data_IF_906635360600
#
_entry.id   IF_906635360600
#
_cell.length_a   1.000
_cell.length_b   1.000
_cell.length_c   1.000
_cell.angle_alpha   90.00
_cell.angle_beta   90.00
_cell.angle_gamma   90.00
#
_symmetry.space_group_name_H-M   'P 1'
#
loop_
_entity.id
_entity.type
_entity.pdbx_description
1 polymer ?
#
# COMPACT_ATOMS: atom_id res chain seq x y z
N UNK A 1 -12.69 -2.33 9.49
CA UNK A 1 -11.92 -1.17 9.23
C UNK A 1 -11.12 -1.09 7.99
N UNK A 2 -9.62 -1.74 8.21
CA UNK A 2 -8.99 -1.68 7.23
C UNK A 2 -9.28 -2.33 5.50
N UNK A 3 -10.21 -3.45 5.83
CA UNK A 3 -10.96 -4.02 4.62
C UNK A 3 -12.01 -3.03 3.96
N UNK A 4 -12.86 -2.68 5.13
CA UNK A 4 -14.28 -1.95 4.85
C UNK A 4 -14.31 -0.52 4.15
N UNK A 5 -12.94 -0.10 4.52
CA UNK A 5 -12.71 1.32 4.39
C UNK A 5 -13.08 2.01 3.04
N UNK A 6 -12.58 1.12 2.07
CA UNK A 6 -12.64 1.64 0.36
C UNK A 6 -14.27 1.46 0.04
N UNK A 7 -14.81 0.38 0.47
CA UNK A 7 -16.04 0.05 0.46
C UNK A 7 -17.09 1.17 0.95
N UNK A 8 -16.66 1.64 1.62
CA UNK A 8 -17.68 2.49 2.63
C UNK A 8 -17.13 4.65 2.55
N UNK A 9 -16.27 4.03 1.66
CA UNK A 9 -16.03 5.65 1.29
C UNK A 9 -16.60 5.10 -0.19
N UNK A 10 -16.48 4.67 -0.91
CA UNK A 10 -17.43 4.37 -2.50
C UNK A 10 -18.64 4.21 -2.47
N UNK A 11 -19.11 3.89 -1.23
CA UNK A 11 -20.85 4.17 -0.64
C UNK A 11 -20.86 5.66 -0.47
N UNK A 12 -20.04 6.23 0.33
CA UNK A 12 -20.00 8.11 0.43
C UNK A 12 -20.14 9.03 -0.12
N UNK A 13 -20.01 8.21 -1.15
CA UNK A 13 -19.27 9.02 -2.35
C UNK A 13 -19.97 8.87 -3.85
N UNK A 14 -21.38 7.73 -3.34
CA UNK A 14 -22.50 7.60 -4.16
C UNK A 14 -21.86 6.49 -5.47
N UNK A 15 -21.18 5.76 -5.27
CA UNK A 15 -20.67 4.79 -5.94
C UNK A 15 -20.25 3.11 -5.53
N UNK A 16 -20.30 2.51 -6.82
CA UNK A 16 -19.82 1.32 -6.47
C UNK A 16 -18.09 1.14 -6.69
N UNK A 17 -17.49 1.85 -7.27
CA UNK A 17 -16.25 1.72 -6.81
C UNK A 17 -15.62 3.27 -6.68
N UNK A 18 -14.08 3.19 -6.59
CA UNK A 18 -13.38 4.17 -6.32
C UNK A 18 -12.74 4.70 -7.59
N UNK A 19 -12.88 6.28 -7.72
CA UNK A 19 -12.32 7.05 -9.04
C UNK A 19 -11.18 7.66 -8.68
N UNK A 20 -9.59 7.66 -8.73
CA UNK A 20 -8.55 8.34 -8.64
C UNK A 20 -9.26 9.91 -8.65
N UNK A 21 -9.07 10.19 -10.17
CA UNK A 21 -9.85 11.60 -10.63
C UNK A 21 -11.10 11.94 -10.21
N UNK A 22 -12.59 11.28 -9.34
CA UNK A 22 -12.94 11.84 -8.63
C UNK A 22 -12.70 12.07 -7.60
N UNK A 23 -11.96 11.61 -6.72
CA UNK A 23 -11.74 11.62 -5.26
C UNK A 23 -10.26 13.20 -5.52
N UNK A 24 -9.08 13.40 -6.38
CA UNK A 24 -8.45 14.06 -6.49
C UNK A 24 -9.11 15.63 -6.71
N UNK A 25 -10.32 15.24 -7.49
CA UNK A 25 -10.76 16.98 -7.80
C UNK A 25 -12.16 17.17 -6.62
N UNK A 26 -12.52 16.09 -5.32
CA UNK A 26 -13.09 16.39 -4.63
C UNK A 26 -12.90 17.92 -3.58
N UNK A 27 -13.55 18.61 -3.48
CA UNK A 27 -13.52 19.48 -2.38
C UNK A 27 -12.98 18.68 -0.81
N UNK A 28 -11.44 19.62 -0.61
CA UNK A 28 -11.11 18.81 0.44
C UNK A 28 -11.71 18.68 1.77
N UNK A 29 -12.09 19.56 2.37
CA UNK A 29 -13.24 19.99 3.63
C UNK A 29 -14.43 18.87 3.34
N UNK A 30 -15.39 19.04 2.31
CA UNK A 30 -16.41 17.66 2.25
C UNK A 30 -15.67 16.56 2.02
N UNK A 31 -14.09 16.08 1.10
CA UNK A 31 -13.80 15.06 1.40
C UNK A 31 -13.38 14.47 3.01
N UNK A 32 -13.24 15.92 3.50
CA UNK A 32 -12.92 15.15 5.11
C UNK A 32 -13.63 14.84 5.84
N UNK A 33 -15.28 15.16 5.47
CA UNK A 33 -16.41 14.81 6.13
C UNK A 33 -16.54 13.63 5.95
N UNK A 34 -15.99 12.66 4.51
CA UNK A 34 -16.66 11.66 3.76
C UNK A 34 -15.77 10.42 5.29
N UNK A 35 -14.53 11.06 5.82
CA UNK A 35 -13.61 10.22 6.44
C UNK A 35 -14.11 10.42 7.95
N UNK A 36 -14.67 11.14 8.47
CA UNK A 36 -15.12 11.71 10.10
C UNK A 36 -16.64 11.47 10.31
N UNK A 37 -17.55 11.47 8.82
CA UNK A 37 -18.22 11.09 9.43
C UNK A 37 -19.03 9.60 10.28
N UNK A 38 -19.28 9.73 11.56
CA UNK A 38 -20.17 8.17 12.20
C UNK A 38 -20.35 7.37 11.45
N UNK A 39 -20.09 6.02 11.81
CA UNK A 39 -18.61 6.08 12.38
C UNK A 39 -17.60 5.92 11.33
N UNK A 40 -16.60 6.56 11.89
CA UNK A 40 -15.79 7.42 11.06
C UNK A 40 -14.61 6.21 10.22
N UNK A 41 -14.12 6.44 9.05
CA UNK A 41 -13.39 5.40 8.57
C UNK A 41 -12.15 5.13 8.70
N UNK A 42 -11.72 5.75 9.45
CA UNK A 42 -10.46 5.58 10.29
C UNK A 42 -10.38 5.90 11.17
N UNK A 43 -8.88 5.50 12.75
CA UNK A 43 -8.91 5.91 14.30
C UNK A 43 -8.23 7.37 13.96
N UNK A 44 -7.82 7.83 12.66
CA UNK A 44 -7.00 9.48 12.33
C UNK A 44 -8.09 9.78 11.01
N UNK A 45 -9.28 10.18 10.32
CA UNK A 45 -9.85 10.38 9.82
C UNK A 45 -9.39 11.37 9.06
N UNK A 46 -8.96 12.61 9.47
CA UNK A 46 -9.19 13.92 8.98
C UNK A 46 -7.37 13.56 8.18
N UNK A 47 -6.70 13.23 8.71
CA UNK A 47 -4.93 12.94 8.35
C UNK A 47 -5.21 11.78 7.26
N UNK A 48 -6.07 11.00 7.55
CA UNK A 48 -6.00 10.01 6.21
C UNK A 48 -7.13 10.45 5.07
N UNK A 49 -7.67 11.03 5.21
CA UNK A 49 -8.42 12.00 4.31
C UNK A 49 -7.28 12.75 3.41
N UNK A 50 -7.04 13.65 4.13
CA UNK A 50 -5.90 14.15 3.60
C UNK A 50 -4.64 13.34 2.25
N UNK A 51 -4.14 12.06 3.36
CA UNK A 51 -3.35 11.67 2.33
C UNK A 51 -3.67 10.48 1.58
N UNK A 52 -5.47 9.89 1.70
CA UNK A 52 -5.81 9.35 0.39
C UNK A 52 -6.08 10.37 -1.00
N UNK A 53 -6.83 11.78 -0.63
CA UNK A 53 -6.84 12.52 -2.19
C UNK A 53 -5.51 12.83 -2.02
N UNK A 54 -4.33 12.86 -1.63
CA UNK A 54 -2.99 13.14 -2.10
C UNK A 54 -2.68 12.61 -3.01
N UNK A 55 -2.91 11.20 -2.46
CA UNK A 55 -2.61 9.99 -3.47
C UNK A 55 -2.59 9.60 -4.61
N UNK A 56 -4.35 10.08 -4.88
CA UNK A 56 -5.40 10.32 -6.11
C UNK A 56 -4.55 10.97 -6.89
N UNK A 57 -4.48 11.95 -6.55
CA UNK A 57 -3.92 13.15 -7.19
C UNK A 57 -2.83 13.26 -7.33
N UNK A 58 -1.49 12.35 -6.85
CA UNK A 58 -0.21 12.13 -7.19
C UNK A 58 -0.95 10.96 -8.56
N UNK A 59 -1.58 10.11 -8.51
CA UNK A 59 -2.10 8.51 -9.55
C UNK A 59 -2.79 9.51 -10.88
N UNK A 60 -3.49 10.58 -10.31
CA UNK A 60 -3.75 11.43 -11.66
C UNK A 60 -2.70 12.07 -12.48
N UNK A 61 -2.02 12.71 -11.56
CA UNK A 61 -0.74 13.63 -12.44
C UNK A 61 -0.25 12.94 -13.12
N UNK A 62 0.42 11.85 -12.58
CA UNK A 62 1.34 10.67 -12.91
C UNK A 62 1.17 9.44 -13.47
N UNK A 63 -0.12 9.24 -13.52
CA UNK A 63 -0.77 7.92 -14.10
C UNK A 63 -1.69 8.20 -14.45
N UNK A 64 -2.55 9.43 -15.21
CA UNK A 64 -4.01 9.48 -15.56
C UNK A 64 -4.83 9.03 -15.14
N UNK A 65 -4.52 8.72 -13.32
CA UNK A 65 -5.33 7.94 -12.74
C UNK A 65 -5.80 6.41 -12.55
N UNK A 66 -4.98 5.55 -13.28
CA UNK A 66 -4.59 4.61 -13.97
C UNK A 66 -3.54 3.66 -12.63
N UNK A 67 -4.22 3.19 -10.99
CA UNK A 67 -3.29 2.88 -10.16
C UNK A 67 -2.35 1.61 -10.48
N UNK A 68 -3.10 0.97 -11.67
CA UNK A 68 -1.88 -0.13 -11.92
C UNK A 68 -1.18 0.21 -12.84
N UNK A 69 -1.00 1.13 -13.51
CA UNK A 69 0.13 1.68 -14.68
C UNK A 69 1.19 2.53 -13.89
N UNK A 70 1.27 2.27 -12.58
CA UNK A 70 2.16 2.44 -11.05
C UNK A 70 3.30 1.01 -11.34
N UNK A 71 2.43 -0.75 -11.26
CA UNK A 71 3.27 -1.39 -11.66
C UNK A 71 3.57 -2.12 -13.14
N UNK A 72 1.99 -2.23 -13.81
CA UNK A 72 2.54 -2.63 -15.12
C UNK A 72 3.41 -1.79 -16.34
N UNK A 73 3.50 -0.71 -16.06
CA UNK A 73 4.63 -0.11 -16.96
C UNK A 73 5.87 -0.24 -16.16
N UNK A 74 6.34 -0.80 -15.24
CA UNK A 74 7.67 -0.42 -14.49
C UNK A 74 8.57 -1.85 -15.76
N UNK A 75 9.77 -1.11 -15.63
CA UNK A 75 10.86 -2.00 -16.88
C UNK A 75 11.38 -2.64 -16.18
N UNK A 76 11.95 -2.58 -14.61
CA UNK A 76 12.68 -3.46 -13.94
C UNK A 76 12.30 -3.21 -12.07
N UNK A 77 12.56 -4.19 -11.50
CA UNK A 77 12.65 -4.11 -10.25
C UNK A 77 12.88 -2.45 -9.89
N UNK A 78 14.17 -2.32 -9.99
CA UNK A 78 14.35 -0.64 -9.37
C UNK A 78 13.79 0.27 -9.58
N UNK A 79 13.10 0.26 -11.54
CA UNK A 79 11.89 1.20 -11.79
C UNK A 79 10.75 1.08 -10.92
N UNK A 80 10.25 -0.16 -10.61
CA UNK A 80 8.83 -0.32 -9.91
C UNK A 80 9.01 0.25 -8.27
N UNK A 81 10.32 -0.49 -7.70
CA UNK A 81 10.75 0.63 -6.57
C UNK A 81 10.82 1.82 -6.56
N UNK A 82 11.39 2.64 -7.26
CA UNK A 82 11.56 4.13 -7.49
C UNK A 82 9.74 4.83 -7.61
N UNK A 83 9.07 4.37 -8.38
CA UNK A 83 7.40 4.08 -9.04
C UNK A 83 6.94 4.04 -7.32
N UNK A 84 7.18 3.36 -6.75
CA UNK A 84 6.95 2.87 -5.45
C UNK A 84 6.58 3.38 -4.57
N UNK A 85 8.05 4.41 -4.23
CA UNK A 85 9.11 4.69 -3.59
C UNK A 85 8.33 6.24 -3.36
N UNK A 86 8.15 6.67 -4.47
CA UNK A 86 7.41 8.08 -4.84
C UNK A 86 6.14 8.14 -4.57
N UNK A 87 5.03 7.40 -4.19
CA UNK A 87 3.94 7.41 -3.92
C UNK A 87 3.91 8.15 -2.38
N UNK A 88 2.95 9.19 -2.30
CA UNK A 88 2.54 10.08 -1.03
C UNK A 88 2.78 8.87 0.13
N UNK A 89 3.26 9.13 1.09
CA UNK A 89 3.05 8.44 2.24
C UNK A 89 3.50 6.48 1.97
N UNK A 90 4.06 6.87 1.07
CA UNK A 90 5.51 5.45 0.82
C UNK A 90 6.74 6.32 1.44
N UNK A 91 7.50 4.96 2.32
CA UNK A 91 8.63 5.25 2.23
C UNK A 91 9.65 3.77 1.55
N UNK A 92 10.74 3.71 2.20
CA UNK A 92 11.49 2.48 1.24
C UNK A 92 11.09 1.07 2.01
N UNK A 93 10.87 1.08 2.99
CA UNK A 93 10.65 0.04 3.75
C UNK A 93 9.39 -0.79 2.68
N UNK A 94 8.43 0.27 3.02
CA UNK A 94 6.74 0.07 2.29
C UNK A 94 6.75 -0.12 0.87
N UNK A 95 7.71 0.11 0.54
CA UNK A 95 7.81 0.33 -0.95
C UNK A 95 8.45 -1.45 -1.63
N UNK A 96 9.20 -1.47 -0.56
CA UNK A 96 10.11 -3.06 -1.10
C UNK A 96 9.15 -4.20 -0.44
N UNK A 97 8.33 -4.12 0.86
CA UNK A 97 7.01 -4.90 1.22
C UNK A 97 6.15 -4.91 0.23
N UNK A 98 5.91 -3.62 -0.23
CA UNK A 98 4.54 -4.01 -1.81
C UNK A 98 5.39 -4.47 -2.69
N UNK A 99 6.27 -4.02 -3.04
CA UNK A 99 7.52 -5.11 -4.43
C UNK A 99 7.45 -6.35 -4.23
N UNK A 100 7.43 -6.98 -2.89
CA UNK A 100 7.48 -8.41 -2.76
C UNK A 100 6.33 -8.94 -3.27
N UNK A 101 5.12 -8.03 -2.25
CA UNK A 101 3.51 -8.77 -2.63
C UNK A 101 3.28 -8.93 -3.79
N UNK A 102 3.50 -7.92 -5.03
CA UNK A 102 3.54 -7.57 -6.37
C UNK A 102 3.78 -9.00 -6.83
N UNK A 103 5.03 -9.23 -6.85
CA UNK A 103 6.01 -10.54 -7.59
C UNK A 103 5.53 -11.76 -6.69
N UNK A 104 5.33 -12.06 -5.56
CA UNK A 104 5.40 -13.35 -4.86
C UNK A 104 3.91 -13.78 -5.00
N UNK A 105 2.78 -12.54 -5.03
CA UNK A 105 1.25 -12.80 -4.93
C UNK A 105 0.83 -12.66 -6.10
N UNK A 106 1.14 -11.88 -7.00
CA UNK A 106 0.07 -10.95 -8.00
C UNK A 106 0.94 -11.40 -9.55
N UNK A 107 1.90 -11.47 -9.39
CA UNK A 107 2.92 -12.35 -10.34
C UNK A 107 3.32 -11.47 -11.47
N UNK A 108 3.84 -9.74 -10.76
CA UNK A 108 4.39 -9.05 -11.30
C UNK A 108 5.82 -8.57 -11.11
N UNK A 109 6.06 -9.32 -11.72
CA UNK A 109 8.05 -9.77 -11.92
C UNK A 109 8.61 -8.55 -13.02
N UNK A 110 8.89 -7.74 -12.95
CA UNK A 110 10.23 -7.39 -13.98
C UNK A 110 11.39 -7.92 -13.71
N UNK A 111 12.13 -7.87 -14.40
CA UNK A 111 13.37 -7.98 -14.25
C UNK A 111 14.08 -7.71 -13.09
N UNK A 112 14.89 -8.54 -12.03
CA UNK A 112 15.49 -8.12 -10.79
C UNK A 112 14.40 -7.52 -10.04
N UNK A 113 13.15 -7.64 -10.04
CA UNK A 113 12.11 -7.53 -8.44
C UNK A 113 12.62 -8.32 -7.42
N UNK A 114 12.96 -8.84 -7.16
CA UNK A 114 13.69 -9.55 -5.81
C UNK A 114 14.72 -8.54 -5.05
N UNK A 115 15.55 -8.65 -5.76
CA UNK A 115 17.04 -8.05 -5.80
C UNK A 115 16.18 -6.29 -5.09
N UNK A 116 15.16 -5.81 -5.97
CA UNK A 116 15.17 -4.53 -5.34
C UNK A 116 13.95 -4.28 -4.43
N UNK A 117 13.09 -5.91 -3.88
CA UNK A 117 12.45 -5.70 -2.88
C UNK A 117 13.31 -6.39 -1.51
N UNK A 118 14.65 -6.57 -1.25
CA UNK A 118 15.78 -6.66 -0.73
C UNK A 118 15.40 -8.20 -0.01
N UNK A 119 15.53 -8.01 1.00
CA UNK A 119 15.18 -9.13 1.94
C UNK A 119 13.77 -9.64 2.15
N UNK A 120 13.05 -8.94 1.77
CA UNK A 120 11.54 -9.12 1.57
C UNK A 120 11.36 -9.71 0.31
N UNK A 121 12.03 -10.01 -0.74
CA UNK A 121 11.70 -10.86 -2.16
C UNK A 121 12.85 -12.21 -2.10
N UNK A 122 13.51 -12.44 -1.14
CA UNK A 122 14.33 -13.81 -0.72
C UNK A 122 13.20 -14.84 -1.21
N UNK A 123 13.20 -15.88 -2.27
CA UNK A 123 12.23 -17.33 -1.58
C UNK A 123 12.14 -17.48 -0.52
N UNK A 124 11.44 -18.04 -0.15
CA UNK A 124 10.67 -19.02 0.95
C UNK A 124 11.55 -17.95 2.34
N UNK A 125 10.64 -16.78 2.39
CA UNK A 125 11.57 -16.19 3.50
C UNK A 125 9.79 -15.48 4.03
N UNK A 126 9.55 -15.32 5.54
CA UNK A 126 8.50 -15.25 5.90
C UNK A 126 8.61 -13.88 6.83
N UNK A 127 8.82 -12.67 6.05
CA UNK A 127 9.46 -11.49 7.15
C UNK A 127 8.31 -10.52 6.93
N UNK A 128 7.17 -10.23 5.55
CA UNK A 128 6.39 -9.32 5.76
C UNK A 128 5.14 -9.92 5.35
N UNK A 129 3.63 -9.10 5.34
CA UNK A 129 2.84 -9.26 4.62
C UNK A 129 2.39 -9.88 3.12
N UNK A 130 3.87 -9.39 2.55
CA UNK A 130 3.94 -10.58 0.85
C UNK A 130 3.71 -11.81 1.41
N UNK A 131 4.31 -12.37 2.25
CA UNK A 131 4.55 -13.55 2.70
C UNK A 131 3.61 -14.64 3.11
N UNK A 132 2.38 -13.93 3.71
CA UNK A 132 1.32 -13.94 4.14
C UNK A 132 0.07 -14.77 2.88
N UNK A 133 -0.06 -15.71 2.65
CA UNK A 133 -0.62 -16.57 2.28
C UNK A 133 -2.34 -17.81 2.78
N UNK A 134 -2.06 -17.50 3.96
CA UNK A 134 -3.11 -18.00 4.70
C UNK A 134 -2.47 -18.23 6.85
N UNK A 135 -3.22 -19.01 7.42
CA UNK A 135 -3.31 -19.00 8.74
C UNK A 135 -1.49 -19.26 9.48
N UNK A 136 -1.23 -20.54 8.75
CA UNK A 136 0.11 -20.75 9.28
C UNK A 136 1.65 -19.89 8.82
N UNK A 137 1.24 -19.33 7.43
CA UNK A 137 2.28 -18.17 7.19
C UNK A 137 2.24 -16.77 7.80
N UNK A 138 0.77 -16.79 8.28
CA UNK A 138 0.71 -15.50 9.48
C UNK A 138 1.27 -16.12 10.56
N UNK A 139 1.39 -17.08 10.96
CA UNK A 139 1.98 -17.29 12.40
C UNK A 139 3.11 -17.19 12.18
N UNK A 140 3.84 -17.49 11.23
CA UNK A 140 5.45 -17.55 10.56
C UNK A 140 5.94 -16.48 10.78
N UNK A 141 5.29 -15.25 9.94
CA UNK A 141 5.71 -13.82 9.83
C UNK A 141 5.22 -13.06 11.03
N UNK A 142 4.26 -13.50 12.17
CA UNK A 142 4.33 -13.01 13.10
C UNK A 142 5.72 -13.34 14.27
N UNK A 143 6.20 -14.75 14.01
CA UNK A 143 7.32 -15.58 14.63
C UNK A 143 8.24 -14.52 14.42
N UNK A 144 8.93 -14.33 12.99
CA UNK A 144 9.35 -13.43 12.43
C UNK A 144 9.73 -12.28 12.99
N UNK A 145 8.45 -11.40 13.01
CA UNK A 145 8.55 -9.88 13.72
C UNK A 145 8.91 -9.99 14.88
N UNK A 146 8.22 -10.82 15.92
CA UNK A 146 8.43 -11.29 17.47
C UNK A 146 10.35 -11.19 18.14
N UNK A 147 10.61 -12.02 16.41
CA UNK A 147 12.44 -12.47 16.75
C UNK A 147 13.40 -11.10 16.60
N UNK A 148 12.91 -10.53 15.33
CA UNK A 148 13.70 -9.72 15.05
C UNK A 148 13.51 -8.17 15.39
N UNK A 149 11.95 -8.12 16.79
CA UNK A 149 11.96 -6.96 17.27
C UNK A 149 12.95 -7.29 18.72
N UNK A 150 13.25 -8.51 19.57
CA UNK A 150 13.70 -8.80 20.49
C UNK A 150 15.23 -8.82 20.40
N UNK A 151 15.18 -9.24 19.23
CA UNK A 151 16.82 -9.08 18.79
C UNK A 151 17.34 -7.63 18.98
N UNK A 152 16.65 -6.64 18.32
CA UNK A 152 16.74 -5.25 18.12
C UNK A 152 17.03 -4.74 19.49
N UNK A 153 16.03 -4.99 20.72
CA UNK A 153 16.14 -4.29 21.62
C UNK A 153 17.28 -5.03 22.31
N UNK A 154 17.60 -6.24 22.17
CA UNK A 154 18.90 -6.90 23.00
C UNK A 154 20.69 -6.07 21.83
N UNK A 155 20.38 -5.30 20.93
CA UNK A 155 21.19 -4.99 20.25
C UNK A 155 21.56 -3.30 20.67
N UNK A 156 20.37 -2.60 21.74
CA UNK A 156 20.18 -1.93 21.47
C UNK A 156 20.67 -1.24 23.18
#
# INVERSE_FOLDING_TARGET
WAFTGPYTLAERMGSDDLDAGRIAAYDPDAFTELFTTKPALHRYPGSMAQRVQQLCQFLVAEYDGDASAVWRDAATGDDLLERLNALPGFGTQKARIFLALLGKQFGVRPKGWREAAGPYGEAGSHRSVADITGPESLAEVRAYKQEAKAAAKAAA
#
